data_IF_065910865293
#
_entry.id   IF_065910865293
#
_cell.length_a   1.000
_cell.length_b   1.000
_cell.length_c   1.000
_cell.angle_alpha   90.00
_cell.angle_beta   90.00
_cell.angle_gamma   90.00
#
_symmetry.space_group_name_H-M   'P 1'
#
loop_
_entity.id
_entity.type
_entity.pdbx_description
1 polymer ?
#
# COMPACT_ATOMS: atom_id res chain seq x y z
N UNK A 1 -23.35 -42.54 -11.42
CA UNK A 1 -23.72 -41.20 -11.65
C UNK A 1 -23.08 -40.72 -10.65
N UNK A 2 -22.68 -40.84 -9.43
CA UNK A 2 -22.74 -40.17 -8.25
C UNK A 2 -20.90 -39.40 -7.93
N UNK A 3 -20.12 -40.18 -8.31
CA UNK A 3 -18.51 -39.82 -8.52
C UNK A 3 -18.18 -38.40 -9.32
N UNK A 4 -18.83 -38.16 -10.64
CA UNK A 4 -19.49 -36.76 -11.05
C UNK A 4 -19.96 -36.07 -10.53
N UNK A 5 -21.05 -36.31 -9.61
CA UNK A 5 -21.88 -35.52 -8.83
C UNK A 5 -20.57 -35.21 -7.64
N UNK A 6 -20.15 -35.97 -7.10
CA UNK A 6 -19.48 -35.76 -6.03
C UNK A 6 -18.19 -34.75 -6.29
N UNK A 7 -17.08 -34.97 -7.40
CA UNK A 7 -16.72 -34.03 -7.98
C UNK A 7 -17.26 -32.47 -8.36
N UNK A 8 -18.03 -32.27 -9.19
CA UNK A 8 -18.97 -31.08 -8.87
C UNK A 8 -19.29 -30.09 -7.49
N UNK A 9 -19.71 -30.91 -7.34
CA UNK A 9 -20.28 -31.00 -5.66
C UNK A 9 -18.85 -30.31 -4.63
N UNK A 10 -17.50 -30.97 -4.59
CA UNK A 10 -16.32 -30.48 -4.28
C UNK A 10 -15.78 -29.34 -5.46
N UNK A 11 -16.28 -29.33 -6.09
CA UNK A 11 -15.48 -28.14 -7.35
C UNK A 11 -16.26 -26.68 -6.79
N UNK A 12 -17.39 -27.15 -6.88
CA UNK A 12 -18.33 -25.74 -6.54
C UNK A 12 -17.91 -25.68 -5.25
N UNK A 13 -18.12 -26.01 -4.08
CA UNK A 13 -17.88 -25.93 -2.55
C UNK A 13 -15.92 -25.12 -2.30
N UNK A 14 -15.00 -25.78 -3.19
CA UNK A 14 -13.93 -25.39 -2.71
C UNK A 14 -13.98 -24.04 -3.85
N UNK A 15 -14.34 -23.83 -4.89
CA UNK A 15 -14.43 -22.65 -5.31
C UNK A 15 -15.13 -21.32 -4.44
N UNK A 16 -16.45 -21.88 -4.15
CA UNK A 16 -17.16 -20.69 -2.87
C UNK A 16 -16.29 -19.88 -1.96
N UNK A 17 -15.41 -21.56 -1.17
CA UNK A 17 -14.55 -21.30 0.07
C UNK A 17 -13.56 -20.68 -0.62
N UNK A 18 -12.44 -20.67 -1.83
CA UNK A 18 -11.15 -19.91 -2.22
C UNK A 18 -11.88 -18.34 -2.45
N UNK A 19 -12.84 -18.19 -2.69
CA UNK A 19 -13.65 -16.90 -3.02
C UNK A 19 -13.87 -16.23 -1.98
N UNK A 20 -14.50 -16.77 -0.71
CA UNK A 20 -15.05 -16.35 0.27
C UNK A 20 -13.52 -15.96 1.08
N UNK A 21 -12.33 -16.61 1.13
CA UNK A 21 -11.06 -16.30 1.87
C UNK A 21 -10.92 -15.37 0.85
N UNK A 22 -10.39 -15.12 -0.39
CA UNK A 22 -10.07 -14.04 -0.99
C UNK A 22 -10.69 -12.51 -0.53
N UNK A 23 -12.14 -12.88 -0.34
CA UNK A 23 -12.98 -11.90 -0.12
C UNK A 23 -12.80 -11.14 1.39
N UNK A 24 -12.30 -12.07 1.93
CA UNK A 24 -11.75 -11.86 3.57
C UNK A 24 -10.89 -11.09 3.44
N UNK A 25 -9.78 -11.63 3.08
CA UNK A 25 -8.53 -11.16 3.16
C UNK A 25 -8.21 -9.91 2.12
N UNK A 26 -9.20 -9.70 1.00
CA UNK A 26 -9.01 -7.73 0.64
C UNK A 26 -9.88 -7.23 1.23
N UNK A 27 -10.99 -7.24 2.12
CA UNK A 27 -11.95 -7.05 3.05
C UNK A 27 -10.73 -6.30 4.23
N UNK A 28 -9.67 -7.14 4.57
CA UNK A 28 -9.06 -6.94 5.47
C UNK A 28 -7.76 -6.37 5.29
N UNK A 29 -7.48 -6.46 3.97
CA UNK A 29 -6.59 -5.80 3.49
C UNK A 29 -6.47 -4.26 2.91
N UNK A 30 -7.61 -3.70 2.80
CA UNK A 30 -8.29 -2.38 2.71
C UNK A 30 -8.95 -1.78 3.73
N UNK A 31 -9.70 -2.76 5.21
CA UNK A 31 -9.54 -1.88 6.06
C UNK A 31 -8.04 -1.66 7.74
N UNK A 32 -7.08 -2.44 7.14
CA UNK A 32 -5.79 -2.69 7.57
C UNK A 32 -5.18 -1.12 7.73
N UNK A 33 -5.14 -0.39 6.83
CA UNK A 33 -4.60 1.19 6.68
C UNK A 33 -5.85 2.10 7.45
N UNK A 34 -6.67 1.76 7.48
CA UNK A 34 -7.86 2.57 8.49
C UNK A 34 -7.41 2.49 10.16
N UNK A 35 -7.41 0.90 9.95
CA UNK A 35 -7.11 0.34 11.91
C UNK A 35 -5.91 1.04 12.22
N UNK A 36 -4.73 1.13 11.43
CA UNK A 36 -3.56 1.38 11.66
C UNK A 36 -3.13 2.76 11.66
N UNK A 37 -3.72 3.17 11.12
CA UNK A 37 -4.08 4.77 11.49
C UNK A 37 -5.15 5.30 12.39
N UNK A 38 -6.15 4.28 12.91
CA UNK A 38 -6.54 4.66 14.53
C UNK A 38 -5.55 4.41 15.40
N UNK A 39 -5.10 3.40 15.41
CA UNK A 39 -4.04 2.95 16.24
C UNK A 39 -2.17 3.94 16.12
N UNK A 40 -2.79 5.07 15.69
CA UNK A 40 -1.59 5.99 15.97
C UNK A 40 -0.86 5.79 14.88
N UNK A 41 -0.61 4.52 14.10
CA UNK A 41 0.77 3.59 13.05
C UNK A 41 0.47 4.24 11.91
N UNK A 42 1.26 5.38 11.31
CA UNK A 42 1.01 5.92 9.68
C UNK A 42 1.43 4.89 8.96
N UNK A 43 0.60 4.27 7.95
CA UNK A 43 1.20 3.37 7.11
C UNK A 43 2.15 4.61 6.19
N UNK A 44 2.99 3.97 5.95
CA UNK A 44 4.03 4.55 5.31
C UNK A 44 3.54 5.40 3.99
N UNK A 45 3.28 6.29 3.54
CA UNK A 45 2.70 6.97 2.34
C UNK A 45 3.21 6.37 0.82
N UNK A 46 2.29 5.40 0.25
CA UNK A 46 2.67 4.52 -0.98
C UNK A 46 3.44 6.22 -1.72
N UNK A 47 4.41 6.06 -2.19
CA UNK A 47 4.96 7.20 -3.27
C UNK A 47 4.03 7.36 -4.22
N UNK A 48 3.44 8.72 -4.58
CA UNK A 48 3.09 8.88 -5.88
C UNK A 48 3.16 8.17 -6.82
N UNK A 49 1.46 7.80 -7.10
CA UNK A 49 1.97 6.67 -8.55
C UNK A 49 2.27 7.87 -10.09
N UNK A 50 3.95 8.04 -10.44
CA UNK A 50 4.14 8.78 -10.87
C UNK A 50 4.09 8.62 -12.19
N UNK A 51 3.12 9.21 -13.14
CA UNK A 51 2.34 9.22 -14.38
C UNK A 51 3.64 9.18 -15.38
N UNK A 52 4.05 8.04 -16.13
CA UNK A 52 5.44 7.63 -16.78
C UNK A 52 5.69 8.33 -18.17
N UNK A 53 4.56 9.64 -18.19
CA UNK A 53 4.18 10.79 -19.55
C UNK A 53 5.03 11.85 -18.97
N UNK A 54 5.55 12.31 -18.31
CA UNK A 54 5.77 13.57 -17.68
C UNK A 54 7.15 13.65 -17.70
N UNK A 55 8.10 14.35 -18.84
CA UNK A 55 9.73 14.57 -18.88
C UNK A 55 10.26 15.45 -17.39
N UNK A 56 10.73 15.28 -16.38
CA UNK A 56 11.16 15.57 -15.22
C UNK A 56 12.28 15.97 -15.70
N UNK A 57 12.47 17.65 -16.19
CA UNK A 57 13.31 17.66 -16.24
C UNK A 57 13.88 19.01 -14.74
N UNK A 58 14.07 18.32 -13.79
CA UNK A 58 14.85 19.22 -12.70
C UNK A 58 16.06 19.47 -12.54
N UNK A 59 16.59 20.48 -12.93
CA UNK A 59 17.98 20.61 -12.99
C UNK A 59 18.49 20.72 -11.14
N UNK A 60 18.31 19.96 -10.41
CA UNK A 60 19.32 20.15 -9.32
C UNK A 60 20.73 20.87 -9.51
N UNK A 61 20.80 22.64 -9.43
CA UNK A 61 21.49 22.96 -9.14
C UNK A 61 22.33 22.04 -7.67
N UNK A 62 23.38 22.53 -7.77
CA UNK A 62 24.24 21.91 -6.93
C UNK A 62 24.15 23.40 -5.43
N UNK A 63 23.41 23.05 -4.48
CA UNK A 63 23.53 24.51 -3.79
C UNK A 63 24.51 23.80 -2.82
N UNK A 64 25.70 25.18 -3.36
CA UNK A 64 27.06 25.31 -2.46
C UNK A 64 26.92 25.84 -0.94
N UNK A 65 27.73 24.69 -0.12
CA UNK A 65 27.45 24.15 0.81
C UNK A 65 27.87 26.07 1.96
N UNK A 66 26.72 26.27 2.30
CA UNK A 66 26.83 27.53 3.60
C UNK A 66 27.47 26.84 4.53
N UNK A 67 28.67 26.98 4.57
CA UNK A 67 30.00 26.76 6.18
C UNK A 67 28.98 27.66 7.07
N UNK A 68 28.63 26.73 8.23
CA UNK A 68 29.08 27.59 9.77
C UNK A 68 28.88 28.37 9.83
N UNK A 69 27.74 29.18 11.09
CA UNK A 69 28.01 30.21 11.93
C UNK A 69 26.97 30.45 12.90
N UNK A 70 26.92 29.78 13.85
CA UNK A 70 26.28 30.01 15.30
C UNK A 70 26.95 31.16 15.35
N UNK A 71 25.38 31.86 16.22
CA UNK A 71 25.58 33.07 16.74
C UNK A 71 24.28 33.08 17.48
N UNK A 72 23.70 33.09 18.91
CA UNK A 72 22.61 33.08 19.30
C UNK A 72 23.32 34.44 19.37
N UNK A 73 21.61 35.63 19.66
CA UNK A 73 21.67 36.60 20.48
C UNK A 73 20.36 37.09 20.87
N UNK A 74 20.03 36.97 22.39
CA UNK A 74 19.03 37.47 23.43
C UNK A 74 19.54 38.80 23.05
N UNK A 75 18.05 39.41 23.24
CA UNK A 75 17.78 41.21 23.63
C UNK A 75 16.31 40.86 24.23
#
# INVERSE_FOLDING_TARGET
MNMMVQFLSFALFSTVTLISILAIVATVKAELPYILRALGIDPAPLPPLHNTREPRVRVIRPAQPASRQSFRAAA
#
